data_IF_038181133803
#
_entry.id   IF_038181133803
#
_cell.length_a   1.000
_cell.length_b   1.000
_cell.length_c   1.000
_cell.angle_alpha   90.00
_cell.angle_beta   90.00
_cell.angle_gamma   90.00
#
_symmetry.space_group_name_H-M   'P 1'
#
loop_
_entity.id
_entity.type
_entity.pdbx_description
1 polymer ?
#
# COMPACT_ATOMS: atom_id res chain seq x y z
N UNK A 1 5.12 -16.86 16.44
CA UNK A 1 4.10 -15.77 16.56
C UNK A 1 3.70 -15.42 15.36
N UNK A 2 1.95 -15.58 15.38
CA UNK A 2 1.85 -15.16 13.43
C UNK A 2 1.75 -13.56 13.81
N UNK A 3 2.85 -12.99 13.08
CA UNK A 3 2.84 -11.35 12.78
C UNK A 3 1.30 -10.81 11.98
N UNK A 4 0.95 -10.47 12.76
CA UNK A 4 -0.44 -9.82 12.14
C UNK A 4 -0.58 -8.82 11.57
N UNK A 5 0.54 -8.10 12.13
CA UNK A 5 0.85 -6.54 11.22
C UNK A 5 0.15 -5.14 11.64
N UNK A 6 -0.36 -5.94 12.24
CA UNK A 6 -0.73 -4.60 13.78
C UNK A 6 0.35 -3.78 14.04
N UNK A 7 -0.11 -2.17 14.54
CA UNK A 7 1.22 -1.41 15.63
C UNK A 7 2.52 -1.85 15.89
N UNK A 8 1.59 -2.58 17.02
CA UNK A 8 2.61 -3.65 17.87
C UNK A 8 3.89 -4.37 17.39
N UNK A 9 3.70 -4.74 15.89
CA UNK A 9 4.30 -5.89 15.34
C UNK A 9 4.90 -5.28 14.15
N UNK A 10 4.44 -4.23 13.55
CA UNK A 10 5.58 -2.88 12.93
C UNK A 10 6.53 -2.54 13.66
N UNK A 11 6.07 -1.76 14.78
CA UNK A 11 6.47 -0.79 15.28
C UNK A 11 7.95 -2.04 15.97
N UNK A 12 7.70 -3.15 16.41
CA UNK A 12 9.09 -3.87 16.59
C UNK A 12 9.59 -4.86 15.58
N UNK A 13 9.48 -4.62 14.41
CA UNK A 13 9.77 -5.49 13.03
C UNK A 13 11.26 -4.62 12.96
N UNK A 14 12.07 -5.30 12.01
CA UNK A 14 13.48 -4.77 11.39
C UNK A 14 12.47 -4.00 9.97
N UNK A 15 13.09 -2.96 9.35
CA UNK A 15 12.81 -2.39 8.58
C UNK A 15 12.75 -3.24 7.00
N UNK A 16 14.34 -3.57 6.72
CA UNK A 16 14.30 -4.78 6.06
C UNK A 16 13.69 -5.86 6.05
N UNK A 17 13.21 -6.33 6.92
CA UNK A 17 12.15 -7.01 7.20
C UNK A 17 10.90 -6.85 6.22
N UNK A 18 10.27 -5.98 6.83
CA UNK A 18 9.15 -5.43 5.97
C UNK A 18 9.31 -4.77 5.03
N UNK A 19 10.14 -4.42 4.30
CA UNK A 19 10.39 -4.09 2.71
C UNK A 19 10.51 -5.38 2.02
N UNK A 20 11.00 -6.36 2.36
CA UNK A 20 11.50 -7.90 1.44
C UNK A 20 9.91 -8.16 1.61
N UNK A 21 9.22 -8.80 3.10
CA UNK A 21 7.90 -8.89 2.51
C UNK A 21 6.93 -8.78 1.99
N UNK A 22 6.80 -7.23 2.01
CA UNK A 22 6.18 -6.10 1.17
C UNK A 22 6.03 -6.66 -0.62
N UNK A 23 7.50 -6.42 -0.24
CA UNK A 23 7.53 -6.31 -1.91
C UNK A 23 7.49 -7.83 -2.56
N UNK A 24 7.61 -9.06 -1.39
CA UNK A 24 7.36 -10.78 -2.41
C UNK A 24 5.31 -10.42 -2.46
N UNK A 25 4.83 -10.07 -1.17
CA UNK A 25 3.91 -9.67 -1.39
C UNK A 25 2.66 -8.98 -2.47
N UNK A 26 4.15 -7.52 -3.06
CA UNK A 26 3.48 -6.87 -3.92
C UNK A 26 3.80 -7.41 -5.80
N UNK A 27 4.70 -8.47 -5.63
CA UNK A 27 4.93 -9.59 -6.84
C UNK A 27 4.73 -10.71 -6.65
N UNK A 28 3.50 -10.82 -5.76
CA UNK A 28 2.97 -11.99 -5.63
C UNK A 28 1.43 -11.94 -6.58
N UNK A 29 0.90 -10.37 -6.28
CA UNK A 29 -0.40 -9.48 -6.22
C UNK A 29 -0.74 -9.40 -7.50
N UNK A 30 0.64 -8.33 -7.87
CA UNK A 30 0.45 -7.36 -9.03
C UNK A 30 1.30 -8.92 -10.20
N UNK A 31 0.99 -9.02 -11.87
CA UNK A 31 1.65 -9.85 -12.44
C UNK A 31 2.53 -8.74 -12.91
N UNK A 32 3.62 -9.04 -13.22
CA UNK A 32 4.70 -8.93 -14.07
C UNK A 32 4.24 -7.72 -15.25
N UNK A 33 3.85 -8.98 -16.13
CA UNK A 33 3.08 -7.79 -17.48
C UNK A 33 2.62 -6.79 -16.97
N UNK A 34 1.63 -6.40 -15.67
CA UNK A 34 0.81 -4.98 -15.28
C UNK A 34 1.76 -4.19 -15.06
N UNK A 35 2.76 -4.88 -13.90
CA UNK A 35 4.39 -3.77 -13.38
C UNK A 35 4.19 -3.30 -14.60
N UNK A 36 4.86 -3.82 -15.37
CA UNK A 36 5.66 -2.93 -16.47
C UNK A 36 4.72 -1.91 -17.41
N UNK A 37 3.66 -2.52 -17.55
CA UNK A 37 2.31 -1.32 -17.59
C UNK A 37 2.38 0.16 -17.32
N UNK A 38 2.23 -0.48 -15.60
CA UNK A 38 2.10 0.70 -14.98
C UNK A 38 3.53 1.66 -15.25
N UNK A 39 4.68 1.09 -15.26
CA UNK A 39 5.60 1.75 -15.43
C UNK A 39 6.32 1.57 -16.86
N UNK A 40 5.32 1.85 -17.75
CA UNK A 40 5.98 2.04 -18.56
C UNK A 40 5.70 3.60 -19.23
N UNK A 41 6.28 4.66 -19.19
CA UNK A 41 6.26 6.22 -19.04
C UNK A 41 6.26 6.73 -20.42
N UNK A 42 5.94 7.72 -21.21
CA UNK A 42 6.19 7.95 -22.40
C UNK A 42 7.26 9.12 -22.46
N UNK A 43 7.51 9.64 -23.54
CA UNK A 43 8.93 10.06 -23.73
C UNK A 43 8.84 11.82 -23.17
N UNK A 44 7.38 12.55 -23.34
CA UNK A 44 7.17 13.51 -22.81
C UNK A 44 6.83 13.65 -21.57
N UNK A 45 7.09 12.19 -20.63
CA UNK A 45 6.86 12.31 -18.93
C UNK A 45 8.61 11.96 -18.55
N UNK A 46 8.83 11.26 -19.28
CA UNK A 46 10.50 11.03 -19.01
C UNK A 46 11.52 12.55 -18.94
N UNK A 47 11.10 13.34 -20.07
CA UNK A 47 11.85 14.68 -20.52
C UNK A 47 12.05 15.56 -19.35
N UNK A 48 11.15 15.55 -18.44
CA UNK A 48 11.06 16.46 -17.30
C UNK A 48 10.80 16.10 -15.96
N UNK A 49 11.48 16.53 -15.15
CA UNK A 49 11.77 15.42 -13.66
C UNK A 49 10.38 15.14 -13.08
N UNK A 50 9.99 16.36 -12.86
CA UNK A 50 8.86 16.44 -12.00
C UNK A 50 6.96 15.92 -12.66
N UNK A 51 7.38 15.65 -14.49
CA UNK A 51 6.59 14.68 -14.56
C UNK A 51 6.54 13.40 -14.73
N UNK A 52 8.01 13.15 -15.00
CA UNK A 52 8.42 11.35 -14.77
C UNK A 52 7.72 11.49 -13.03
N UNK A 53 8.16 12.13 -11.95
CA UNK A 53 7.53 11.98 -10.66
C UNK A 53 6.56 11.65 -10.57
N UNK A 54 5.71 12.71 -10.94
CA UNK A 54 3.65 12.54 -10.65
C UNK A 54 3.28 11.39 -11.54
N UNK A 55 4.16 10.80 -12.33
CA UNK A 55 3.86 9.42 -13.57
C UNK A 55 4.13 8.21 -12.31
N UNK A 56 5.55 8.33 -11.51
CA UNK A 56 6.00 7.35 -10.78
C UNK A 56 4.79 7.37 -9.54
N UNK A 57 5.05 8.50 -8.90
CA UNK A 57 3.40 8.39 -7.89
C UNK A 57 2.20 7.77 -8.61
N UNK A 58 2.21 7.85 -9.80
CA UNK A 58 0.24 7.77 -10.27
C UNK A 58 0.21 6.46 -10.52
N UNK A 59 1.72 5.71 -10.83
CA UNK A 59 1.99 4.44 -11.30
C UNK A 59 1.53 3.32 -9.77
N UNK A 60 2.94 3.65 -8.37
CA UNK A 60 2.57 3.29 -7.64
C UNK A 60 1.72 3.13 -6.52
N UNK A 61 0.32 4.19 -7.27
CA UNK A 61 -0.42 4.36 -6.08
C UNK A 61 -1.33 3.35 -7.05
N UNK A 62 -1.63 3.28 -8.28
CA UNK A 62 -2.44 2.07 -8.96
C UNK A 62 -2.13 0.41 -8.75
N UNK A 63 -0.48 0.69 -8.58
CA UNK A 63 0.08 -0.83 -7.55
C UNK A 63 -0.48 -1.57 -6.69
N UNK A 64 -0.57 -0.38 -5.47
CA UNK A 64 -0.99 -0.87 -4.39
C UNK A 64 -2.52 -0.98 -4.24
N UNK A 65 -3.30 0.20 -4.88
CA UNK A 65 -4.74 -0.68 -5.62
C UNK A 65 -4.90 -1.88 -6.19
N UNK A 66 -3.95 -2.21 -6.77
CA UNK A 66 -4.77 -3.65 -7.42
C UNK A 66 -3.79 -4.71 -6.30
N UNK A 67 -2.68 -4.42 -5.99
CA UNK A 67 -2.57 -5.21 -5.07
C UNK A 67 -3.64 -5.84 -3.89
N UNK A 68 -4.25 -4.57 -3.15
CA UNK A 68 -4.78 -4.45 -2.44
C UNK A 68 -6.24 -4.95 -2.64
N UNK A 69 -6.98 -5.24 -3.89
CA UNK A 69 -8.17 -5.93 -4.23
C UNK A 69 -7.81 -7.41 -4.80
N UNK A 70 -6.15 -8.18 -4.53
CA UNK A 70 -6.58 -9.13 -4.98
C UNK A 70 -5.82 -10.36 -3.96
N UNK A 71 -5.97 -9.27 -2.65
CA UNK A 71 -5.64 -9.89 -1.27
C UNK A 71 -7.03 -10.91 -1.23
N UNK A 72 -7.89 -10.56 -0.88
CA UNK A 72 -9.39 -11.42 -0.36
C UNK A 72 -9.12 -13.10 -1.62
N UNK A 73 -8.83 -12.40 -2.63
CA UNK A 73 -8.93 -13.76 -3.39
C UNK A 73 -7.73 -15.08 -2.98
N UNK A 74 -6.66 -14.55 -2.77
CA UNK A 74 -5.12 -14.87 -2.30
C UNK A 74 -5.55 -16.18 -1.02
N UNK A 75 -6.82 -15.95 -0.34
CA UNK A 75 -7.27 -16.26 1.29
C UNK A 75 -8.46 -16.90 0.80
N UNK A 76 -9.03 -17.36 -0.20
CA UNK A 76 -10.70 -17.54 -0.32
C UNK A 76 -10.60 -19.02 0.13
N UNK A 77 -9.66 -19.55 0.34
CA UNK A 77 -9.66 -21.47 0.68
C UNK A 77 -9.22 -21.34 1.96
N UNK A 78 -8.66 -20.61 2.61
CA UNK A 78 -8.04 -20.82 4.29
C UNK A 78 -8.74 -20.30 5.22
N UNK A 79 -8.99 -21.66 6.07
CA UNK A 79 -9.58 -21.17 7.69
C UNK A 79 -9.62 -19.75 7.91
N UNK A 80 -8.92 -19.22 8.05
CA UNK A 80 -9.13 -18.05 8.16
C UNK A 80 -8.45 -17.30 7.50
N UNK A 81 -9.43 -17.17 6.55
CA UNK A 81 -9.57 -16.18 5.15
C UNK A 81 -9.47 -14.37 5.42
N UNK A 82 -10.39 -13.98 6.11
CA UNK A 82 -10.42 -12.63 6.99
C UNK A 82 -9.00 -12.43 7.74
N UNK A 83 -8.86 -13.07 8.00
CA UNK A 83 -7.72 -12.37 9.53
C UNK A 83 -6.76 -12.47 8.27
N UNK A 84 -6.75 -13.29 7.76
CA UNK A 84 -4.93 -13.56 6.56
C UNK A 84 -5.46 -12.37 5.71
N UNK A 85 -6.10 -12.10 5.20
CA UNK A 85 -6.21 -10.94 4.50
C UNK A 85 -6.10 -9.73 5.24
N UNK A 86 -6.93 -9.57 6.41
CA UNK A 86 -7.06 -7.92 6.87
C UNK A 86 -5.09 -8.10 7.40
N UNK A 87 -4.33 -8.78 7.36
CA UNK A 87 -2.98 -9.47 8.13
C UNK A 87 -1.84 -8.72 6.59
N UNK A 88 -2.67 -8.98 5.47
CA UNK A 88 -1.68 -8.67 4.45
C UNK A 88 -1.64 -7.27 3.94
N UNK A 89 -3.41 -6.70 3.88
CA UNK A 89 -3.73 -5.03 3.52
C UNK A 89 -2.97 -4.85 4.50
N UNK A 90 -2.85 -4.66 5.51
CA UNK A 90 -1.73 -4.15 6.88
C UNK A 90 -0.67 -3.70 6.23
N UNK A 91 0.13 -4.94 5.61
CA UNK A 91 1.78 -5.03 5.04
C UNK A 91 1.49 -4.32 4.04
N UNK A 92 0.60 -4.28 2.94
CA UNK A 92 1.15 -3.60 1.61
C UNK A 92 0.48 -1.78 2.19
N UNK A 93 -0.22 -1.36 3.09
CA UNK A 93 -0.03 -0.12 3.33
C UNK A 93 0.71 0.64 4.09
N UNK A 94 1.00 -0.48 5.13
CA UNK A 94 2.67 0.29 5.55
C UNK A 94 3.74 0.09 4.07
N UNK A 95 3.77 -0.64 3.10
CA UNK A 95 4.85 -0.22 2.39
C UNK A 95 4.06 0.75 1.24
N UNK A 96 3.08 1.07 1.04
CA UNK A 96 3.03 2.71 0.90
C UNK A 96 2.70 3.49 1.30
N UNK A 97 2.72 3.58 2.44
CA UNK A 97 2.69 4.72 3.45
C UNK A 97 4.61 4.62 3.39
N UNK A 98 5.61 3.66 4.00
CA UNK A 98 6.65 3.57 3.99
C UNK A 98 8.14 4.21 3.09
N UNK A 99 7.58 3.90 1.63
CA UNK A 99 7.83 3.69 0.44
C UNK A 99 7.63 4.41 -0.48
N UNK A 100 6.60 4.52 -1.14
CA UNK A 100 5.74 5.19 -1.77
C UNK A 100 5.93 6.37 -1.97
N UNK A 101 5.59 7.65 -0.75
CA UNK A 101 5.70 8.52 -0.44
C UNK A 101 6.70 9.38 0.16
N UNK A 102 7.55 8.43 1.33
CA UNK A 102 8.08 8.55 2.12
C UNK A 102 7.84 9.43 3.51
N UNK A 103 5.76 9.20 3.76
CA UNK A 103 5.07 9.72 4.88
C UNK A 103 5.81 10.14 5.50
N UNK A 104 6.16 8.65 6.50
CA UNK A 104 6.94 8.20 7.87
C UNK A 104 7.59 9.52 8.14
N UNK A 105 8.06 10.36 7.46
CA UNK A 105 8.89 11.92 7.32
C UNK A 105 8.00 13.10 8.41
N UNK A 106 6.21 13.10 7.73
CA UNK A 106 5.35 13.72 8.28
C UNK A 106 4.23 13.25 9.20
N UNK A 107 4.31 11.93 8.61
CA UNK A 107 3.26 10.91 9.80
C UNK A 107 3.46 9.75 10.34
N UNK A 108 3.68 9.65 11.78
CA UNK A 108 3.93 8.90 12.68
C UNK A 108 3.07 7.14 12.54
N UNK A 109 4.43 6.33 12.55
CA UNK A 109 3.87 4.84 12.21
C UNK A 109 2.48 4.41 13.17
N UNK A 110 2.10 5.18 14.30
CA UNK A 110 1.25 4.86 15.03
C UNK A 110 -0.31 5.48 14.61
N UNK A 111 -0.37 7.06 14.17
CA UNK A 111 -1.30 7.59 13.08
C UNK A 111 -1.33 6.94 12.07
N UNK A 112 -0.92 6.44 11.29
CA UNK A 112 -1.04 5.56 10.23
C UNK A 112 -1.68 4.14 9.77
N UNK A 113 -1.02 3.47 11.40
CA UNK A 113 -1.86 1.86 11.91
C UNK A 113 -2.95 2.39 12.27
N UNK A 114 -3.65 3.33 13.10
CA UNK A 114 -4.83 4.02 13.42
C UNK A 114 -6.04 4.28 12.19
N UNK A 115 -5.34 4.93 11.12
CA UNK A 115 -6.22 5.03 9.94
C UNK A 115 -6.40 3.59 8.80
N UNK A 116 -5.42 2.45 8.99
CA UNK A 116 -5.59 1.30 8.42
C UNK A 116 -6.34 0.82 8.96
N UNK A 117 -6.88 0.69 10.29
CA UNK A 117 -7.66 -0.06 11.37
C UNK A 117 -9.42 0.76 10.94
N UNK A 118 -9.45 1.82 10.75
CA UNK A 118 -10.37 2.61 10.08
C UNK A 118 -10.98 1.77 8.78
N UNK A 119 -10.02 1.65 7.65
CA UNK A 119 -9.89 1.57 6.64
C UNK A 119 -10.26 0.04 6.41
N UNK A 120 -9.88 -1.23 7.42
CA UNK A 120 -9.77 -2.00 7.71
C UNK A 120 -11.53 -2.47 7.68
N UNK A 121 -12.14 -1.91 8.48
CA UNK A 121 -14.01 -1.79 9.07
C UNK A 121 -14.71 -1.78 7.84
N UNK A 122 -14.45 -1.05 6.82
CA UNK A 122 -15.12 -0.84 5.42
C UNK A 122 -14.28 -1.18 4.70
N UNK A 123 -13.56 -2.13 4.13
CA UNK A 123 -12.29 -2.70 3.47
C UNK A 123 -12.82 -2.38 1.79
N UNK A 124 -12.60 -1.86 0.97
CA UNK A 124 -12.75 -2.16 -0.71
C UNK A 124 -12.66 -3.30 -0.91
N UNK A 125 -13.82 -3.60 -2.07
CA UNK A 125 -13.58 -4.96 -2.72
C UNK A 125 -12.60 -4.99 -3.96
N UNK A 126 -12.40 -3.81 -4.94
CA UNK A 126 -11.93 -3.52 -5.95
C UNK A 126 -11.23 -2.66 -5.93
N UNK A 127 -10.04 -2.78 -6.84
CA UNK A 127 -9.07 -1.62 -7.35
C UNK A 127 -9.19 -0.13 -7.15
N UNK A 128 -10.43 0.24 -8.37
CA UNK A 128 -10.70 1.63 -8.02
C UNK A 128 -11.46 2.27 -7.07
N UNK A 129 -11.92 0.96 -6.09
CA UNK A 129 -12.36 1.95 -4.88
C UNK A 129 -11.20 1.87 -3.89
N UNK A 130 -10.32 1.07 -3.58
CA UNK A 130 -8.98 0.99 -3.26
C UNK A 130 -8.21 2.48 -3.75
N UNK A 131 -8.13 2.67 -4.77
CA UNK A 131 -7.34 4.31 -5.49
C UNK A 131 -8.38 4.86 -5.02
N UNK A 132 -8.75 5.08 -4.50
CA UNK A 132 -9.60 6.74 -4.06
C UNK A 132 -9.26 6.50 -2.53
N UNK A 133 -9.43 5.35 -2.06
CA UNK A 133 -9.05 5.11 -0.86
C UNK A 133 -7.43 5.38 -0.08
N UNK A 134 -6.29 5.13 -1.13
CA UNK A 134 -5.57 5.60 -1.09
C UNK A 134 -5.45 6.95 -1.49
N UNK A 135 -5.89 7.76 -2.40
CA UNK A 135 -5.65 8.95 -2.43
C UNK A 135 -6.25 9.59 -1.26
N UNK A 136 -7.83 9.65 -0.98
CA UNK A 136 -8.47 10.21 -0.01
C UNK A 136 -7.66 9.66 1.62
N UNK A 137 -6.66 8.83 1.86
CA UNK A 137 -5.80 8.92 2.74
C UNK A 137 -4.71 9.60 3.20
N UNK A 138 -4.03 10.07 1.59
CA UNK A 138 -3.16 11.30 1.33
C UNK A 138 -3.78 12.60 1.75
N UNK A 139 -4.87 12.35 1.39
CA UNK A 139 -5.35 14.23 1.76
C UNK A 139 -5.30 13.82 3.51
N UNK A 140 -5.62 13.18 3.95
CA UNK A 140 -5.81 13.07 5.34
C UNK A 140 -4.81 13.26 5.96
N UNK A 141 -3.51 12.65 5.46
CA UNK A 141 -2.25 12.43 6.10
C UNK A 141 -1.45 14.46 5.71
N UNK A 142 -1.84 14.93 4.71
CA UNK A 142 -1.47 16.25 4.28
C UNK A 142 -2.17 16.93 5.42
N UNK A 143 -3.37 16.96 6.04
CA UNK A 143 -4.48 17.85 7.01
C UNK A 143 -4.24 17.54 8.05
N UNK A 144 -3.25 16.41 8.52
CA UNK A 144 -2.88 15.93 9.89
C UNK A 144 -1.15 16.54 10.20
N UNK A 145 -0.63 16.44 8.74
CA UNK A 145 0.54 17.20 8.78
C UNK A 145 0.97 18.95 8.96
N UNK A 146 -0.40 19.27 8.73
CA UNK A 146 -0.73 20.56 8.53
C UNK A 146 -0.92 21.35 10.22
N UNK A 147 -1.24 20.99 11.11
CA UNK A 147 -1.39 20.75 12.37
C UNK A 147 -0.30 21.06 12.86
#
# INVERSE_FOLDING_TARGET
MQRNYAYECLNTMPREELEEFSLRMLHRLVPETMMNELFTFEQEEVEDDARLQAAQFDAMLRMHAIALSEIPALFSDSDNANQNSERMIRLVLWHFYALSFCLEKSITLSVHCAEVENILRQRPTDAFAWSKILTDLLYRYADLNAQ
#
